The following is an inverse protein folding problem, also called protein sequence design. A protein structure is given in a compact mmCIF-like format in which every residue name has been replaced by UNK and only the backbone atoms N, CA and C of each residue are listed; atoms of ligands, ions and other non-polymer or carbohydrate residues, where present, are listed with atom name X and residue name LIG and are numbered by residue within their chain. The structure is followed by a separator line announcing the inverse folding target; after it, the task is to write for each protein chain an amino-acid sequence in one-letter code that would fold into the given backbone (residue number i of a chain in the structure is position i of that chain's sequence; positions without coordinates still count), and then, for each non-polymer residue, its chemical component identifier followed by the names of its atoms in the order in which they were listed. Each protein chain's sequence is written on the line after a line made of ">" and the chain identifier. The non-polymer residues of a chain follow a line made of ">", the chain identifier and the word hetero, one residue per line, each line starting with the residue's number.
data_IF_964805433465
#
_entry.id   IF_964805433465
#
_cell.length_a   1.000
_cell.length_b   1.000
_cell.length_c   1.000
_cell.angle_alpha   90.00
_cell.angle_beta   90.00
_cell.angle_gamma   90.00
#
_symmetry.space_group_name_H-M   'P 1'
#
loop_
_entity.id
_entity.type
_entity.pdbx_description
1 polymer ?
#
# COMPACT_ATOMS: atom_id res chain seq x y z
N UNK A 1 -6.09 -6.14 -3.24
CA UNK A 1 -7.41 -6.28 -2.71
C UNK A 1 -8.59 -5.24 -3.20
N UNK A 2 -8.76 -4.11 -2.69
CA UNK A 2 -9.92 -2.89 -3.49
C UNK A 2 -10.61 -3.39 -4.70
N UNK A 3 -9.65 -3.28 -5.90
CA UNK A 3 -9.86 -3.82 -7.10
C UNK A 3 -10.43 -5.08 -7.06
N UNK A 4 -10.02 -6.08 -6.46
CA UNK A 4 -10.99 -7.14 -6.74
C UNK A 4 -12.44 -7.44 -5.53
N UNK A 5 -12.26 -6.50 -4.64
CA UNK A 5 -13.39 -6.22 -3.79
C UNK A 5 -14.70 -5.33 -4.57
N UNK A 6 -14.30 -4.61 -5.97
CA UNK A 6 -14.61 -3.93 -6.35
C UNK A 6 -15.99 -4.39 -7.42
N UNK A 7 -15.15 -5.75 -7.54
CA UNK A 7 -16.16 -6.81 -8.92
C UNK A 7 -17.21 -7.52 -7.51
N UNK A 8 -17.74 -7.10 -6.17
CA UNK A 8 -18.51 -7.18 -5.75
C UNK A 8 -19.71 -6.59 -6.03
N UNK A 9 -21.26 -7.74 -5.98
CA UNK A 9 -22.29 -6.42 -6.20
C UNK A 9 -22.48 -5.59 -5.17
N UNK A 10 -22.42 -6.18 -4.00
CA UNK A 10 -22.48 -5.33 -2.83
C UNK A 10 -21.32 -4.76 -2.28
N UNK A 11 -20.45 -4.35 -2.93
CA UNK A 11 -19.10 -3.20 -3.18
C UNK A 11 -18.97 -2.53 -3.87
N UNK A 12 -19.13 -1.19 -3.51
CA UNK A 12 -18.59 0.17 -4.51
C UNK A 12 -17.12 0.26 -4.13
N UNK A 13 -16.27 0.31 -5.09
CA UNK A 13 -14.54 0.94 -4.78
C UNK A 13 -15.02 1.86 -6.56
N UNK A 14 -14.18 2.81 -5.89
CA UNK A 14 -14.17 3.87 -6.94
C UNK A 14 -12.73 3.35 -7.81
N UNK A 15 -13.27 3.84 -9.43
CA UNK A 15 -12.47 3.09 -10.24
C UNK A 15 -10.62 3.18 -10.43
N UNK A 16 -10.61 5.01 -9.53
CA UNK A 16 -9.43 5.29 -9.81
C UNK A 16 -8.85 4.71 -7.92
N UNK A 17 -7.87 4.55 -8.32
CA UNK A 17 -7.62 3.20 -7.37
C UNK A 17 -6.80 4.16 -5.93
N UNK A 18 -6.23 5.13 -5.92
CA UNK A 18 -6.09 5.65 -4.35
C UNK A 18 -6.20 7.26 -4.40
N UNK A 19 -7.23 7.56 -3.38
CA UNK A 19 -7.88 8.83 -2.95
C UNK A 19 -6.53 9.33 -2.64
N UNK A 20 -5.32 9.51 -1.47
CA UNK A 20 -4.53 9.99 -1.57
C UNK A 20 -5.35 11.53 -0.59
N UNK A 21 -6.77 11.33 0.54
CA UNK A 21 -7.21 12.23 0.78
C UNK A 21 -6.95 12.32 2.29
N UNK A 22 -7.13 11.42 3.50
CA UNK A 22 -7.03 11.89 4.67
C UNK A 22 -4.89 11.59 4.89
N UNK A 23 -4.96 13.21 5.46
CA UNK A 23 -3.37 13.77 5.70
C UNK A 23 -3.07 13.85 4.67
N UNK A 24 -3.70 14.49 3.61
CA UNK A 24 -3.55 15.33 2.61
C UNK A 24 -4.48 16.77 2.14
N UNK A 25 -5.06 16.78 2.87
CA UNK A 25 -6.27 18.12 2.87
C UNK A 25 -6.20 18.27 4.56
N UNK A 26 -7.06 19.24 4.62
CA UNK A 26 -6.85 20.47 5.84
C UNK A 26 -8.08 19.53 6.50
N UNK A 27 -8.36 19.91 7.74
CA UNK A 27 -9.74 18.76 8.44
C UNK A 27 -10.68 19.34 7.89
N UNK A 28 -11.11 20.66 7.26
CA UNK A 28 -12.02 21.60 6.88
C UNK A 28 -12.06 21.21 5.44
N UNK A 29 -11.68 20.24 4.84
CA UNK A 29 -11.92 20.08 3.55
C UNK A 29 -11.82 18.24 3.62
N UNK A 30 -11.31 17.39 4.35
CA UNK A 30 -11.97 16.39 4.49
C UNK A 30 -13.72 16.06 4.09
N UNK A 31 -14.41 16.45 4.73
CA UNK A 31 -15.79 15.78 3.94
C UNK A 31 -16.02 16.72 2.52
N UNK A 32 -15.28 17.56 1.75
CA UNK A 32 -15.54 18.39 1.21
C UNK A 32 -16.08 17.39 -0.15
N UNK A 33 -16.42 18.30 -1.27
CA UNK A 33 -16.84 18.30 -2.23
C UNK A 33 -15.80 17.33 -3.10
N UNK A 34 -14.85 17.28 -2.89
CA UNK A 34 -13.34 16.65 -3.93
C UNK A 34 -13.17 15.40 -3.36
N UNK A 35 -13.34 14.57 -2.14
CA UNK A 35 -13.34 13.62 -2.09
C UNK A 35 -15.06 12.38 -2.43
N UNK A 36 -16.27 13.55 -1.95
CA UNK A 36 -17.37 12.95 -2.68
C UNK A 36 -17.61 12.69 -3.51
N UNK A 37 -16.90 13.46 -4.54
CA UNK A 37 -16.42 13.68 -6.38
C UNK A 37 -16.18 12.11 -6.60
N UNK A 38 -15.85 11.10 -5.37
CA UNK A 38 -14.71 10.10 -6.04
C UNK A 38 -16.09 8.72 -6.05
N UNK A 39 -17.00 9.22 -5.04
CA UNK A 39 -17.99 8.25 -4.97
C UNK A 39 -18.78 8.15 -5.71
N UNK A 40 -19.17 9.43 -7.02
CA UNK A 40 -20.06 9.85 -8.16
C UNK A 40 -20.93 8.87 -8.38
N UNK A 41 -20.06 7.22 -9.00
CA UNK A 41 -20.28 6.31 -9.21
C UNK A 41 -21.37 5.26 -8.34
N UNK A 42 -21.44 5.65 -7.30
CA UNK A 42 -22.31 4.77 -6.27
C UNK A 42 -23.24 4.59 -6.56
N UNK A 43 -24.23 3.47 -6.60
CA UNK A 43 -25.13 3.18 -7.04
C UNK A 43 -26.21 2.52 -5.77
N UNK A 44 -26.01 2.45 -4.43
CA UNK A 44 -26.26 2.15 -3.58
C UNK A 44 -25.87 1.14 -3.08
N UNK A 45 -24.71 0.07 -3.14
CA UNK A 45 -24.22 -0.79 -2.73
C UNK A 45 -23.68 -0.41 -1.00
N UNK A 46 -24.15 -2.06 -0.42
CA UNK A 46 -24.31 -1.46 1.37
C UNK A 46 -22.94 -1.21 1.77
N UNK A 47 -21.66 -1.90 1.19
CA UNK A 47 -20.16 -1.03 1.68
C UNK A 47 -19.83 -0.27 0.60
N UNK A 48 -19.25 0.66 0.86
CA UNK A 48 -18.27 1.33 0.39
C UNK A 48 -16.95 2.09 0.90
N UNK A 49 -15.87 1.68 -0.04
CA UNK A 49 -14.36 1.71 0.57
C UNK A 49 -13.84 2.41 -1.08
N UNK A 50 -12.10 2.69 -0.42
CA UNK A 50 -11.27 3.35 -1.39
C UNK A 50 -9.77 2.63 -1.04
N UNK A 51 -9.06 2.74 -1.24
CA UNK A 51 -7.60 1.82 -0.79
C UNK A 51 -6.21 2.82 -1.46
N UNK A 52 -6.28 3.50 0.08
CA UNK A 52 -4.46 4.32 -0.34
C UNK A 52 -3.67 3.25 0.61
N UNK A 53 -2.84 2.93 0.27
CA UNK A 53 -1.94 2.41 1.38
C UNK A 53 -0.85 3.22 2.03
N UNK A 54 -0.76 4.61 1.48
CA UNK A 54 -0.04 5.38 2.39
C UNK A 54 -1.08 5.72 3.77
N UNK A 55 -2.05 5.55 3.86
CA UNK A 55 -2.72 6.01 4.96
C UNK A 55 -2.06 4.99 6.34
N UNK A 56 -1.48 4.02 6.14
CA UNK A 56 -0.96 3.28 7.45
C UNK A 56 -0.13 3.81 8.56
N UNK A 57 1.11 4.79 7.08
CA UNK A 57 1.80 4.81 7.42
C UNK A 57 2.30 6.70 7.67
N UNK A 58 0.75 7.16 7.13
CA UNK A 58 0.58 8.67 7.69
C UNK A 58 0.34 8.87 8.66
N UNK A 59 0.86 10.03 9.91
CA UNK A 59 0.05 9.84 10.99
C UNK A 59 -1.11 10.58 11.16
N UNK A 60 -1.27 11.66 9.93
CA UNK A 60 -2.09 12.84 10.24
C UNK A 60 -3.14 11.91 9.35
N UNK A 61 -3.22 10.88 8.35
CA UNK A 61 -4.04 10.15 7.84
C UNK A 61 -4.65 9.32 8.90
N UNK A 62 -4.12 8.66 10.03
CA UNK A 62 -4.67 8.49 11.29
C UNK A 62 -5.35 9.08 11.82
N UNK A 63 -5.23 9.91 12.54
CA UNK A 63 -5.55 11.23 13.15
C UNK A 63 -6.64 11.73 12.53
N UNK A 64 -7.12 11.74 10.92
CA UNK A 64 -8.47 12.78 10.18
C UNK A 64 -9.14 11.17 10.02
N UNK A 65 -8.42 9.64 9.56
CA UNK A 65 -9.37 8.44 9.62
C UNK A 65 -10.42 8.36 11.55
N UNK A 66 -9.36 8.14 12.24
CA UNK A 66 -10.04 8.17 13.52
C UNK A 66 -11.08 8.94 14.22
N UNK A 67 -10.59 10.27 13.68
CA UNK A 67 -12.03 11.59 13.83
C UNK A 67 -13.22 11.73 13.18
N UNK A 68 -12.72 11.72 11.60
CA UNK A 68 -14.02 11.47 10.95
C UNK A 68 -15.16 10.36 9.77
N UNK A 69 -14.02 8.90 10.83
CA UNK A 69 -14.59 7.83 10.05
C UNK A 69 -14.39 6.82 11.52
N UNK A 70 -15.14 7.40 12.82
CA UNK A 70 -15.05 6.32 13.67
C UNK A 70 -15.45 5.13 13.61
N UNK A 71 -16.22 5.01 12.50
CA UNK A 71 -17.23 3.61 12.56
C UNK A 71 -16.55 2.99 11.09
N UNK A 72 -15.89 3.00 10.90
CA UNK A 72 -14.88 2.63 9.49
C UNK A 72 -14.46 0.81 9.80
N UNK A 73 -14.43 0.35 9.06
CA UNK A 73 -13.91 -0.64 8.78
C UNK A 73 -12.02 -0.64 8.14
N UNK A 74 -11.45 -0.89 8.97
CA UNK A 74 -10.41 -1.07 7.79
C UNK A 74 -9.55 -2.44 7.53
N UNK A 75 -9.00 -2.94 6.06
CA UNK A 75 -8.53 -3.70 5.86
C UNK A 75 -6.53 -3.78 5.63
N UNK A 76 -5.99 -3.76 6.29
CA UNK A 76 -4.43 -3.77 6.51
C UNK A 76 -3.53 -5.14 6.04
N UNK A 77 -3.03 -4.72 4.78
CA UNK A 77 -2.35 -5.86 3.71
C UNK A 77 -0.49 -5.65 4.44
N UNK A 78 -0.15 -6.73 5.69
CA UNK A 78 1.44 -6.43 6.06
C UNK A 78 2.18 -7.54 4.46
N UNK A 79 3.42 -7.10 4.09
CA UNK A 79 4.18 -7.86 4.12
C UNK A 79 5.53 -8.07 4.68
N UNK A 80 6.26 -8.76 4.38
CA UNK A 80 7.82 -9.06 4.86
C UNK A 80 8.27 -7.61 4.54
N UNK A 81 9.03 -6.82 5.76
CA UNK A 81 9.32 -5.06 5.38
C UNK A 81 10.47 -5.20 4.43
N UNK A 82 11.15 -5.76 4.87
CA UNK A 82 12.19 -5.99 3.63
C UNK A 82 12.08 -5.69 1.97
N UNK A 83 11.02 -7.11 1.48
CA UNK A 83 10.26 -7.34 0.50
C UNK A 83 9.54 -5.79 0.05
N UNK A 84 8.81 -5.49 0.89
CA UNK A 84 7.98 -4.59 0.41
C UNK A 84 8.73 -3.02 0.39
N UNK A 85 10.13 -3.00 0.83
CA UNK A 85 11.07 -2.12 0.76
C UNK A 85 12.04 -1.83 -0.62
N UNK A 86 12.06 -3.30 -0.94
CA UNK A 86 12.58 -3.46 -2.20
C UNK A 86 11.79 -3.63 -3.52
N UNK A 87 10.29 -3.90 -3.33
CA UNK A 87 9.86 -3.71 -4.31
C UNK A 87 8.92 -2.21 -4.47
N UNK A 88 9.25 -1.33 -3.11
CA UNK A 88 8.60 0.04 -3.53
C UNK A 88 10.08 0.22 -4.00
N UNK A 89 11.20 0.52 -4.00
CA UNK A 89 12.03 0.85 -4.44
C UNK A 89 12.41 1.04 -6.27
N UNK A 90 11.89 -0.13 -6.72
CA UNK A 90 12.34 -0.55 -7.53
C UNK A 90 10.81 0.15 -8.67
N UNK A 91 9.73 0.08 -7.87
CA UNK A 91 8.60 0.89 -8.31
C UNK A 91 8.90 2.60 -8.47
N UNK A 92 8.77 2.87 -7.36
CA UNK A 92 9.81 4.31 -7.48
C UNK A 92 10.85 4.28 -8.96
N UNK A 93 11.81 3.80 -8.79
CA UNK A 93 13.03 3.85 -9.57
C UNK A 93 11.91 3.56 -11.32
N UNK A 94 11.34 2.86 -11.61
CA UNK A 94 10.63 2.93 -12.58
C UNK A 94 9.99 3.73 -13.00
N UNK A 95 9.29 4.28 -12.21
CA UNK A 95 8.35 5.92 -12.60
C UNK A 95 9.26 6.80 -12.08
N UNK A 96 10.67 7.18 -11.84
CA UNK A 96 12.04 7.62 -12.27
C UNK A 96 11.55 9.01 -10.69
N UNK A 97 10.87 8.47 -9.58
CA UNK A 97 10.41 9.13 -8.34
C UNK A 97 12.15 8.64 -7.44
N UNK A 98 12.77 7.31 -7.57
CA UNK A 98 13.64 6.90 -7.00
C UNK A 98 15.30 6.95 -8.03
N UNK A 99 16.04 7.13 -7.67
CA UNK A 99 17.48 6.81 -8.63
C UNK A 99 18.78 6.50 -7.65
N UNK A 100 20.01 6.07 -8.11
CA UNK A 100 21.30 5.68 -7.04
C UNK A 100 21.60 4.41 -6.60
N UNK A 101 20.58 3.67 -6.71
CA UNK A 101 20.57 2.06 -6.36
C UNK A 101 20.12 1.91 -4.48
N UNK A 102 19.13 0.99 -4.67
CA UNK A 102 18.44 0.72 -3.44
C UNK A 102 19.66 0.57 -2.23
N UNK A 103 20.67 -0.37 -2.17
CA UNK A 103 21.22 0.03 -1.22
C UNK A 103 21.76 1.67 -0.89
N UNK A 104 22.15 2.96 -1.77
CA UNK A 104 22.74 3.99 -1.25
C UNK A 104 21.23 4.38 -0.17
N UNK A 105 19.76 3.99 -1.14
CA UNK A 105 18.39 4.64 -0.62
C UNK A 105 18.65 3.86 0.76
N UNK A 106 19.18 3.16 1.18
CA UNK A 106 18.53 2.43 2.59
C UNK A 106 19.35 2.48 3.41
N UNK A 107 20.97 2.67 2.64
CA UNK A 107 21.68 3.37 3.84
C UNK A 107 21.73 5.26 4.38
N UNK A 108 21.48 5.54 3.18
CA UNK A 108 20.35 7.12 4.00
C UNK A 108 20.00 7.33 4.54
N UNK A 109 18.37 6.17 4.24
CA UNK A 109 17.20 6.46 5.08
C UNK A 109 17.68 5.73 6.67
N UNK A 110 18.41 4.93 6.52
CA UNK A 110 19.00 4.51 8.45
C UNK A 110 19.72 5.54 9.12
N UNK A 111 20.96 6.19 7.63
CA UNK A 111 21.46 7.22 8.77
C UNK A 111 21.02 8.52 9.10
N UNK A 112 19.60 8.90 8.22
CA UNK A 112 19.01 9.98 8.46
C UNK A 112 18.03 10.42 9.75
N UNK A 113 18.45 10.76 10.57
CA UNK A 113 17.77 11.21 11.73
C UNK A 113 16.73 12.79 11.42
N UNK A 114 16.99 12.73 10.14
CA UNK A 114 16.32 14.21 9.78
C UNK A 114 14.76 13.94 9.60
N UNK A 115 13.91 15.46 9.71
CA UNK A 115 12.74 15.54 9.45
C UNK A 115 11.91 14.53 8.29
N UNK A 116 10.85 14.08 8.48
CA UNK A 116 10.09 13.32 7.86
C UNK A 116 10.39 13.20 6.26
N UNK A 117 10.91 12.00 5.82
CA UNK A 117 10.89 12.64 3.93
C UNK A 117 9.80 12.58 3.64
N UNK A 118 9.64 12.81 2.05
CA UNK A 118 8.06 12.79 1.32
C UNK A 118 7.85 11.11 1.56
N UNK A 119 6.30 10.79 2.00
CA UNK A 119 6.09 9.75 1.78
C UNK A 119 6.41 8.66 0.82
N UNK A 120 6.86 8.87 -0.24
CA UNK A 120 7.22 8.11 -1.41
C UNK A 120 8.78 8.21 -0.99
N UNK A 121 9.53 8.67 -0.04
CA UNK A 121 11.27 8.39 -0.24
C UNK A 121 11.33 7.31 1.34
N UNK A 122 10.07 7.17 1.74
CA UNK A 122 10.59 6.30 3.25
C UNK A 122 10.20 4.98 2.88
N UNK A 123 11.52 4.14 2.04
CA UNK A 123 11.66 3.24 2.13
C UNK A 123 11.13 1.99 3.40
N UNK A 124 12.10 2.66 4.20
CA UNK A 124 12.82 1.84 5.53
C UNK A 124 11.66 2.04 6.18
N UNK A 125 11.36 3.12 6.74
CA UNK A 125 10.29 3.93 8.10
C UNK A 125 8.53 3.09 7.66
N UNK A 126 8.23 2.69 6.32
CA UNK A 126 6.77 2.80 6.30
C UNK A 126 6.68 1.22 6.60
N UNK A 127 8.01 0.39 6.98
CA UNK A 127 7.91 -1.05 7.52
C UNK A 127 7.66 -1.05 8.76
N UNK A 128 7.99 -0.14 9.85
CA UNK A 128 7.42 -0.07 10.99
C UNK A 128 5.94 -0.20 11.45
N UNK A 129 5.45 -1.20 11.09
CA UNK A 129 4.48 -1.89 11.27
C UNK A 129 3.91 -1.48 12.75
N UNK A 130 4.31 -2.07 13.55
CA UNK A 130 4.20 -1.84 14.85
C UNK A 130 3.91 -0.49 15.84
N UNK A 131 4.37 0.61 15.05
CA UNK A 131 4.20 2.10 15.13
C UNK A 131 3.37 2.34 14.81
N UNK A 132 3.18 2.62 13.01
CA UNK A 132 1.85 2.78 13.05
C UNK A 132 0.42 2.20 13.38
N UNK A 133 0.73 0.99 13.35
CA UNK A 133 -0.64 0.29 13.76
C UNK A 133 -0.83 0.90 15.42
N UNK A 134 -0.04 0.69 16.29
CA UNK A 134 -0.22 1.65 17.74
C UNK A 134 -0.73 3.05 17.57
N UNK A 135 -0.03 4.06 16.30
CA UNK A 135 -1.06 5.00 16.41
C UNK A 135 -2.18 5.31 16.03
N UNK A 136 -2.51 3.92 15.43
CA UNK A 136 -4.34 4.20 15.46
C UNK A 136 -4.93 3.83 16.79
N UNK A 137 -4.48 2.80 17.68
CA UNK A 137 -4.65 2.50 18.55
C UNK A 137 -4.68 3.47 19.46
N UNK A 138 -3.70 4.03 19.77
CA UNK A 138 -3.67 5.35 21.22
C UNK A 138 -4.52 6.14 19.98
N UNK A 139 -5.11 6.69 19.52
CA UNK A 139 -6.05 7.39 18.56
C UNK A 139 -7.68 6.87 18.88
N UNK A 140 -7.70 5.96 19.40
CA UNK A 140 -8.75 4.61 20.21
C UNK A 140 -9.26 3.88 19.08
N UNK A 141 -8.69 3.76 17.47
CA UNK A 141 -9.27 2.95 16.95
C UNK A 141 -9.57 1.25 17.42
N UNK A 142 -10.75 1.34 17.13
CA UNK A 142 -11.49 -0.12 17.64
C UNK A 142 -10.66 -1.51 16.93
N UNK A 143 -9.96 -2.06 17.74
CA UNK A 143 -9.04 -3.70 16.81
C UNK A 143 -10.15 -4.74 16.03
N UNK A 144 -11.16 -4.81 16.32
CA UNK A 144 -12.39 -5.63 16.13
C UNK A 144 -12.86 -5.04 14.54
N UNK A 145 -12.25 -3.49 14.23
CA UNK A 145 -12.55 -2.97 13.16
C UNK A 145 -11.69 -3.10 12.19
N UNK A 146 -10.46 -3.41 12.66
CA UNK A 146 -9.29 -3.77 11.89
C UNK A 146 -9.14 -4.99 11.34
N UNK A 147 -8.70 -5.52 10.28
CA UNK A 147 -8.42 -6.63 9.79
C UNK A 147 -7.20 -6.78 9.06
N UNK A 148 -6.33 -7.42 9.91
CA UNK A 148 -5.00 -7.72 9.57
C UNK A 148 -4.52 -8.78 8.44
N UNK A 149 -4.17 -8.80 7.51
CA UNK A 149 -3.74 -9.93 6.49
C UNK A 149 -2.17 -9.81 6.21
N UNK A 150 -1.73 -11.04 6.23
CA UNK A 150 -0.25 -11.06 5.42
C UNK A 150 -0.58 -11.33 4.35
N UNK A 151 0.25 -10.82 3.48
CA UNK A 151 0.61 -10.77 2.11
C UNK A 151 0.91 -12.26 1.60
N UNK A 152 2.28 -12.92 2.26
CA UNK A 152 2.13 -14.26 1.95
C UNK A 152 0.84 -15.28 2.37
N UNK A 153 0.36 -15.11 3.37
CA UNK A 153 -0.61 -15.77 3.39
C UNK A 153 -1.72 -15.76 2.39
N UNK A 154 -2.00 -14.46 2.21
CA UNK A 154 -3.65 -14.03 0.85
C UNK A 154 -2.45 -14.63 -0.13
N UNK A 155 -1.38 -15.31 -0.53
CA UNK A 155 -1.02 -15.70 -1.88
C UNK A 155 -1.07 -17.10 -1.76
N UNK A 156 -0.55 -18.02 -0.31
CA UNK A 156 -0.93 -19.08 0.37
C UNK A 156 -2.57 -19.75 0.01
N UNK A 157 -3.39 -18.91 0.24
CA UNK A 157 -4.96 -19.28 0.45
C UNK A 157 -6.19 -17.90 -0.12
N UNK A 158 -5.63 -18.01 -1.13
CA UNK A 158 -6.00 -16.06 -1.85
C UNK A 158 -7.84 -16.70 -1.76
N UNK A 159 -8.33 -17.65 -1.50
CA UNK A 159 -9.95 -18.11 -1.51
C UNK A 159 -10.04 -18.03 0.00
N UNK A 160 -9.53 -18.23 0.57
CA UNK A 160 -9.75 -18.41 2.24
C UNK A 160 -9.84 -16.71 2.69
N UNK A 161 -8.30 -16.01 2.37
CA UNK A 161 -8.15 -15.01 2.47
C UNK A 161 -9.93 -14.05 1.71
N UNK A 162 -10.00 -13.84 0.55
CA UNK A 162 -11.00 -13.23 0.32
C UNK A 162 -12.40 -13.38 1.18
N UNK A 163 -12.63 -15.09 1.21
CA UNK A 163 -14.01 -15.38 2.08
C UNK A 163 -13.90 -14.07 4.03
N UNK A 164 -12.92 -14.27 4.02
CA UNK A 164 -12.27 -13.69 5.31
C UNK A 164 -12.63 -12.38 5.64
N UNK A 165 -12.03 -11.37 4.00
CA UNK A 165 -12.80 -10.28 4.12
C UNK A 165 -13.83 -10.09 3.68
N UNK A 166 -14.68 -10.74 2.77
CA UNK A 166 -16.13 -10.60 3.09
C UNK A 166 -16.76 -10.65 4.51
N UNK A 167 -16.61 -11.81 4.64
CA UNK A 167 -17.00 -11.93 6.45
C UNK A 167 -16.87 -10.39 6.74
N UNK A 168 -15.75 -10.30 7.20
CA UNK A 168 -15.24 -9.24 7.92
C UNK A 168 -16.16 -7.96 7.10
N UNK A 169 -16.37 -7.56 5.90
CA UNK A 169 -17.34 -6.68 5.43
C UNK A 169 -19.06 -6.72 5.71
N UNK A 170 -19.58 -7.63 5.67
CA UNK A 170 -20.93 -8.43 6.29
C UNK A 170 -21.17 -8.45 5.05
N UNK A 171 -20.54 -8.39 4.11
CA UNK A 171 -21.16 -8.98 2.85
C UNK A 171 -21.34 -10.84 2.53
N UNK A 172 -22.21 -11.31 1.59
CA UNK A 172 -21.88 -12.91 1.13
C UNK A 172 -20.56 -13.08 0.52
N UNK A 173 -19.96 -14.70 0.62
CA UNK A 173 -18.98 -14.87 0.33
C UNK A 173 -18.99 -15.21 -1.04
N UNK A 174 -18.79 -14.54 -2.54
CA UNK A 174 -19.22 -14.64 -3.69
C UNK A 174 -17.92 -14.79 -4.36
N UNK A 175 -17.01 -13.99 -3.41
CA UNK A 175 -15.59 -13.80 -4.39
C UNK A 175 -14.40 -15.03 -4.02
N UNK A 176 -14.00 -16.10 -4.82
CA UNK A 176 -13.48 -16.73 -4.62
C UNK A 176 -11.87 -16.76 -5.29
N UNK A 177 -11.61 -15.52 -6.38
CA UNK A 177 -10.45 -15.48 -7.20
C UNK A 177 -10.30 -13.63 -7.31
N UNK A 178 -9.10 -13.80 -6.95
CA UNK A 178 -8.64 -12.95 -7.36
C UNK A 178 -8.29 -12.24 -8.95
N UNK A 179 -8.77 -11.18 -9.84
CA UNK A 179 -8.66 -10.84 -11.07
C UNK A 179 -7.18 -10.94 -10.90
N UNK A 180 -6.66 -11.90 -11.97
CA UNK A 180 -5.16 -12.36 -12.43
C UNK A 180 -4.96 -10.59 -12.72
N UNK A 181 -4.44 -9.66 -11.74
CA UNK A 181 -4.13 -8.08 -12.13
C UNK A 181 -2.81 -8.66 -11.41
N UNK A 182 -1.19 -8.72 -11.82
CA UNK A 182 -0.24 -8.42 -11.58
C UNK A 182 0.61 -8.85 -10.58
N UNK A 183 0.93 -10.33 -10.80
CA UNK A 183 2.87 -10.27 -11.16
C UNK A 183 3.32 -9.13 -11.18
N UNK A 184 3.95 -8.38 -10.88
CA UNK A 184 5.37 -7.11 -11.13
C UNK A 184 5.48 -6.96 -12.35
N UNK A 185 4.76 -7.15 -13.50
CA UNK A 185 5.36 -7.15 -14.77
C UNK A 185 4.74 -5.81 -15.81
N UNK A 186 5.65 -5.06 -14.61
CA UNK A 186 6.24 -3.54 -14.53
C UNK A 186 6.93 -3.58 -16.04
N UNK A 187 6.03 -2.67 -17.07
CA UNK A 187 6.75 -2.08 -18.57
C UNK A 187 7.81 -0.83 -17.81
N UNK A 188 8.53 -1.22 -18.04
CA UNK A 188 9.64 -0.32 -17.86
C UNK A 188 10.06 0.94 -18.88
N UNK A 189 9.51 1.86 -18.41
CA UNK A 189 9.66 3.65 -19.54
C UNK A 189 11.48 3.62 -19.91
N UNK A 190 11.49 3.69 -21.31
CA UNK A 190 13.09 4.43 -21.21
C UNK A 190 12.96 5.57 -20.77
N UNK A 191 14.30 5.87 -19.99
CA UNK A 191 14.78 6.38 -19.31
C UNK A 191 13.96 8.47 -19.92
N UNK A 192 14.14 8.82 -20.79
CA UNK A 192 13.74 9.88 -21.43
C UNK A 192 11.67 10.16 -21.10
N UNK A 193 10.74 8.96 -21.20
CA UNK A 193 10.04 8.75 -20.89
C UNK A 193 9.53 9.20 -19.45
N UNK A 194 10.05 8.94 -18.49
CA UNK A 194 10.01 9.36 -17.17
C UNK A 194 9.88 10.70 -16.57
N UNK A 195 9.68 11.54 -17.48
CA UNK A 195 9.75 12.97 -16.86
C UNK A 195 7.98 12.99 -16.97
N UNK A 196 7.53 13.78 -15.96
CA UNK A 196 6.15 14.22 -16.11
C UNK A 196 5.17 14.85 -17.03
N UNK A 197 6.36 15.75 -17.77
CA UNK A 197 6.07 17.04 -18.89
C UNK A 197 5.70 15.57 -20.07
N UNK A 198 6.40 14.58 -20.55
CA UNK A 198 6.18 13.28 -21.41
C UNK A 198 5.38 12.79 -21.68
N UNK A 199 4.38 12.37 -20.05
CA UNK A 199 2.82 12.02 -19.74
C UNK A 199 1.98 12.28 -20.63
N UNK A 200 1.83 13.98 -20.41
CA UNK A 200 0.48 14.50 -20.41
C UNK A 200 0.38 14.93 -22.22
N UNK A 201 1.16 14.64 -23.13
CA UNK A 201 0.90 14.73 -24.75
C UNK A 201 0.94 13.41 -25.21
N UNK A 202 1.36 12.36 -24.93
CA UNK A 202 1.12 10.86 -25.82
C UNK A 202 -0.48 10.88 -26.43
N UNK A 203 -0.59 10.65 -26.99
CA UNK A 203 -1.69 10.21 -27.94
C UNK A 203 -1.98 8.63 -28.23
N UNK A 204 -3.08 8.22 -28.41
CA UNK A 204 -3.53 6.57 -28.11
C UNK A 204 -2.36 5.51 -29.34
N UNK A 205 -1.80 6.31 -30.07
CA UNK A 205 -0.65 5.77 -30.67
C UNK A 205 0.56 5.73 -30.12
N UNK A 206 1.31 6.27 -29.36
CA UNK A 206 2.22 6.60 -28.38
C UNK A 206 2.00 5.66 -27.17
N UNK A 207 0.77 5.46 -27.30
CA UNK A 207 0.37 4.16 -25.34
C UNK A 207 0.54 3.07 -26.43
N UNK A 208 0.48 2.84 -27.81
CA UNK A 208 0.65 1.97 -28.11
C UNK A 208 2.55 1.18 -28.36
N UNK A 209 2.82 1.67 -28.70
CA UNK A 209 4.31 2.31 -29.44
C UNK A 209 4.91 2.17 -27.72
N UNK A 210 4.49 2.53 -26.56
CA UNK A 210 4.85 2.17 -25.37
C UNK A 210 4.86 0.52 -24.80
N UNK A 211 3.46 -0.03 -24.97
CA UNK A 211 2.67 -1.21 -24.40
C UNK A 211 3.90 -2.22 -25.68
N UNK A 212 4.43 -2.35 -26.38
CA UNK A 212 5.08 -2.87 -27.48
C UNK A 212 6.79 -2.73 -27.63
N UNK A 213 6.80 -1.43 -27.54
CA UNK A 213 8.61 -1.55 -26.60
C UNK A 213 8.76 -1.97 -25.08
N UNK A 214 7.80 -2.33 -24.10
CA UNK A 214 7.99 -2.17 -22.79
C UNK A 214 8.58 -3.91 -22.64
N UNK A 215 9.75 -3.73 -22.20
CA UNK A 215 10.65 -4.83 -21.86
C UNK A 215 9.64 -5.05 -20.01
N UNK A 216 9.62 -6.81 -19.68
CA UNK A 216 8.99 -7.32 -19.31
C UNK A 216 10.25 -6.44 -17.84
N UNK A 217 10.23 -5.73 -16.63
CA UNK A 217 11.23 -5.75 -15.94
C UNK A 217 11.41 -6.83 -14.53
N UNK A 218 12.31 -7.40 -14.75
CA UNK A 218 12.11 -8.00 -12.92
C UNK A 218 13.36 -7.63 -12.51
N UNK A 219 13.15 -7.50 -11.38
CA UNK A 219 14.01 -6.32 -10.45
C UNK A 219 15.22 -7.46 -10.18
N UNK A 220 16.41 -7.50 -10.44
CA UNK A 220 17.93 -8.11 -10.08
C UNK A 220 17.58 -8.95 -8.28
N UNK A 221 18.45 -9.76 -7.86
CA UNK A 221 18.32 -10.69 -6.87
C UNK A 221 18.91 -9.12 -5.55
N UNK A 222 18.34 -9.11 -4.58
CA UNK A 222 18.73 -7.89 -3.46
C UNK A 222 20.13 -8.46 -3.22
N UNK A 223 20.92 -7.48 -2.86
CA UNK A 223 22.50 -7.73 -2.27
C UNK A 223 22.30 -8.87 -1.10
N UNK A 224 22.99 -9.34 -1.01
CA UNK A 224 22.81 -9.86 0.71
C UNK A 224 23.20 -9.27 1.85
N UNK A 225 23.76 -8.28 1.75
CA UNK A 225 24.70 -7.45 3.08
C UNK A 225 23.02 -6.55 2.95
N UNK A 226 22.97 -5.79 2.31
CA UNK A 226 21.76 -4.91 2.48
C UNK A 226 20.74 -5.59 2.96
N UNK A 227 20.22 -7.05 2.72
CA UNK A 227 19.19 -7.50 3.07
C UNK A 227 19.39 -7.97 4.92
N UNK A 228 20.81 -8.52 5.24
CA UNK A 228 21.63 -8.52 6.18
C UNK A 228 21.10 -7.47 7.03
N UNK A 229 21.44 -6.34 6.45
CA UNK A 229 21.61 -4.96 7.29
C UNK A 229 19.69 -4.48 7.23
N UNK A 230 18.93 -4.90 6.74
CA UNK A 230 17.45 -4.89 6.86
C UNK A 230 16.94 -5.74 8.04
N UNK A 231 17.51 -6.75 7.68
CA UNK A 231 17.13 -8.06 8.99
C UNK A 231 17.30 -7.53 10.37
N UNK A 232 18.23 -7.07 10.55
CA UNK A 232 19.22 -6.60 11.86
C UNK A 232 18.28 -5.53 12.30
N UNK A 233 17.79 -4.27 11.66
CA UNK A 233 17.11 -3.37 11.74
C UNK A 233 15.24 -3.50 11.76
N UNK A 234 14.75 -4.59 10.93
CA UNK A 234 13.44 -4.87 11.19
C UNK A 234 13.22 -5.84 12.45
N UNK A 235 14.15 -6.71 13.16
CA UNK A 235 13.98 -7.60 13.72
C UNK A 235 13.24 -7.00 15.16
N UNK A 236 14.02 -6.10 16.04
CA UNK A 236 13.16 -4.70 16.82
C UNK A 236 12.03 -4.93 16.39
N UNK A 237 11.84 -4.33 15.68
CA UNK A 237 9.80 -4.21 14.86
C UNK A 237 8.99 -4.94 14.66
N UNK A 238 9.38 -6.02 14.39
CA UNK A 238 9.04 -7.61 13.86
C UNK A 238 8.71 -8.35 15.18
N UNK A 239 9.31 -7.93 16.38
CA UNK A 239 9.10 -8.60 17.93
C UNK A 239 7.96 -7.82 18.80
N UNK A 240 8.19 -6.23 18.22
CA UNK A 240 6.88 -5.29 18.78
C UNK A 240 5.76 -5.75 17.85
N UNK A 241 5.58 -6.13 17.07
CA UNK A 241 4.62 -6.51 15.73
C UNK A 241 3.43 -7.46 16.19
N UNK A 242 4.79 -8.42 16.96
CA UNK A 242 4.47 -9.80 16.95
C UNK A 242 3.19 -9.71 18.55
N UNK A 243 4.15 -8.75 19.23
CA UNK A 243 3.45 -8.58 20.67
C UNK A 243 2.25 -8.16 20.71
N UNK A 244 2.55 -6.83 19.82
CA UNK A 244 1.05 -5.75 19.60
C UNK A 244 -0.08 -6.53 18.70
N UNK A 245 0.20 -7.89 17.68
CA UNK A 245 -0.83 -8.32 17.65
C UNK A 245 -1.50 -9.61 18.27
N UNK A 246 -0.30 -10.13 18.75
CA UNK A 246 -0.49 -11.94 19.39
C UNK A 246 -0.42 -12.33 18.39
N UNK A 247 0.47 -12.58 17.35
CA UNK A 247 0.93 -13.54 16.66
C UNK A 247 2.40 -13.36 16.01
N UNK A 248 2.79 -14.20 15.30
CA UNK A 248 4.47 -14.75 15.64
C UNK A 248 4.59 -13.78 13.87
N UNK A 249 5.76 -13.08 13.86
CA UNK A 249 6.38 -12.49 12.66
C UNK A 249 8.21 -12.61 12.57
N UNK A 250 8.24 -13.91 13.39
CA UNK A 250 9.90 -13.67 13.53
C UNK A 250 10.07 -14.64 11.86
N UNK A 251 9.19 -14.92 11.42
CA UNK A 251 9.84 -15.47 10.05
C UNK A 251 9.89 -14.77 8.89
N UNK A 252 9.67 -13.29 8.53
CA UNK A 252 10.41 -11.89 8.64
C UNK A 252 12.03 -11.85 9.09
N UNK A 253 12.54 -12.11 9.69
CA UNK A 253 14.05 -12.01 10.03
C UNK A 253 15.03 -12.93 8.88
N UNK A 254 14.61 -13.36 8.07
CA UNK A 254 15.58 -14.23 7.66
C UNK A 254 15.66 -13.95 5.65
#
# INVERSE_FOLDING_TARGET
>A
MASALGLHPEIFVPSFKEAHHFGFVDDDEVGGSLYQSFFSEWSGQPVVGEGTPSYLSHPESARQICRFLPHVKTIVQLRNPIDRAYSAYWHGERIGRLKGGFEKAVESELADEGPDPQPWQDLVRRGHYAEHLQCYFDLGFRRDRMLILRFDEILEDTTGALATVQKFLGVEVLLTQFPHQNQARGTYLPRFMRQPIARRRWTRLGRAILLATSRQFTPPPMDQKVRALLVAHYRPWNERLSELLGRDFSDWDH
#
